data_IF_588795428977
#
_entry.id   IF_588795428977
#
_cell.length_a   1.000
_cell.length_b   1.000
_cell.length_c   1.000
_cell.angle_alpha   90.00
_cell.angle_beta   90.00
_cell.angle_gamma   90.00
#
_symmetry.space_group_name_H-M   'P 1'
#
loop_
_entity.id
_entity.type
_entity.pdbx_description
1 polymer ?
#
# COMPACT_ATOMS: atom_id res chain seq x y z
N UNK A 1 10.94 6.50 10.88
CA UNK A 1 10.72 5.52 10.63
C UNK A 1 9.85 5.55 9.30
N UNK A 2 9.87 4.33 8.49
CA UNK A 2 8.91 4.24 7.13
C UNK A 2 7.64 3.36 8.16
N UNK A 3 6.64 3.53 7.86
CA UNK A 3 5.70 2.70 7.84
C UNK A 3 5.15 1.99 7.21
N UNK A 4 5.30 0.42 6.96
CA UNK A 4 5.17 -0.58 6.36
C UNK A 4 3.70 -1.24 6.38
N UNK A 5 3.31 -1.37 5.59
CA UNK A 5 1.83 -0.96 5.60
C UNK A 5 1.51 -2.74 4.52
N UNK A 6 1.09 -3.49 4.92
CA UNK A 6 0.39 -4.68 4.09
C UNK A 6 -1.12 -4.86 3.55
N UNK A 7 -0.93 -5.67 2.72
CA UNK A 7 -2.16 -6.24 1.93
C UNK A 7 -3.33 -6.66 3.34
N UNK A 8 -4.51 -6.55 2.79
CA UNK A 8 -5.67 -6.40 4.02
C UNK A 8 -5.63 -5.91 5.04
N UNK A 9 -4.78 -4.89 5.32
CA UNK A 9 -5.03 -3.92 6.48
C UNK A 9 -5.66 -2.32 6.08
N UNK A 10 -5.97 -1.62 6.75
CA UNK A 10 -6.90 -0.24 6.54
C UNK A 10 -6.15 0.27 7.20
N UNK A 11 -5.41 1.38 6.23
CA UNK A 11 -4.46 2.05 6.84
C UNK A 11 -4.50 3.73 6.80
N UNK A 12 -5.64 3.59 5.91
CA UNK A 12 -6.57 4.92 5.95
C UNK A 12 -6.32 5.62 4.68
N UNK A 13 -7.02 6.59 4.30
CA UNK A 13 -6.76 7.35 2.97
C UNK A 13 -5.34 7.61 2.78
N UNK A 14 -4.83 7.59 1.44
CA UNK A 14 -3.18 7.65 1.32
C UNK A 14 -2.89 7.20 -0.29
N UNK A 15 -1.77 7.67 -0.67
CA UNK A 15 -0.79 6.98 -1.37
C UNK A 15 0.03 5.93 -1.02
N UNK A 16 0.61 4.96 -1.33
CA UNK A 16 1.04 3.83 -0.96
C UNK A 16 2.16 3.23 -2.18
N UNK A 17 3.04 3.44 -1.86
CA UNK A 17 4.42 2.75 -2.88
C UNK A 17 4.45 1.61 -2.85
N UNK A 18 4.61 0.39 -3.47
CA UNK A 18 5.01 -0.65 -3.33
C UNK A 18 6.51 -0.31 -3.18
N UNK A 19 7.08 -1.37 -2.09
CA UNK A 19 8.44 -1.79 -1.71
C UNK A 19 9.28 -2.48 -2.83
N UNK A 20 8.46 -2.82 -3.50
CA UNK A 20 9.09 -3.72 -4.48
C UNK A 20 8.89 -3.35 -6.05
N UNK A 21 7.55 -3.44 -6.05
CA UNK A 21 7.05 -2.81 -8.07
C UNK A 21 7.30 -1.32 -7.71
N UNK A 22 7.68 -0.55 -6.85
CA UNK A 22 6.76 0.78 -6.69
C UNK A 22 6.02 1.17 -7.41
N UNK A 23 4.53 0.78 -7.17
CA UNK A 23 3.61 0.78 -7.78
C UNK A 23 2.78 1.97 -6.84
N UNK A 24 2.13 2.72 -7.06
CA UNK A 24 1.76 3.90 -6.44
C UNK A 24 -0.05 3.22 -6.38
N UNK A 25 -0.87 2.76 -5.33
CA UNK A 25 -1.93 2.30 -4.97
C UNK A 25 -2.58 3.49 -4.39
N UNK A 26 -3.49 4.23 -4.69
CA UNK A 26 -4.01 5.14 -3.99
C UNK A 26 -5.21 4.54 -3.34
N UNK A 27 -5.42 4.64 -1.64
CA UNK A 27 -6.45 3.77 -1.16
C UNK A 27 -7.35 4.81 -0.56
N UNK A 28 -8.53 4.85 -0.41
CA UNK A 28 -9.83 5.12 0.21
C UNK A 28 -9.82 4.85 1.27
N UNK A 29 -10.42 5.61 2.70
CA UNK A 29 -10.58 5.29 3.72
C UNK A 29 -10.77 4.28 4.38
N UNK A 30 -11.70 3.91 3.58
CA UNK A 30 -13.07 2.26 3.77
C UNK A 30 -12.40 1.35 3.53
N UNK A 31 -11.05 1.42 2.29
CA UNK A 31 -10.68 0.19 1.74
C UNK A 31 -9.69 -0.18 1.72
N UNK A 32 -9.61 -1.54 1.61
CA UNK A 32 -8.80 -2.71 2.04
C UNK A 32 -7.32 -2.66 0.81
N UNK A 33 -6.37 -2.51 1.57
CA UNK A 33 -4.96 -2.52 1.04
C UNK A 33 -4.90 -3.86 -0.15
N UNK A 34 -5.07 -3.95 -0.83
CA UNK A 34 -4.91 -5.08 -1.88
C UNK A 34 -3.44 -5.22 -2.45
N UNK A 35 -3.31 -6.51 -2.84
CA UNK A 35 -1.98 -6.75 -3.16
C UNK A 35 -1.70 -6.20 -4.52
N UNK A 36 -0.19 -5.75 -4.50
CA UNK A 36 0.37 -5.19 -6.06
C UNK A 36 -0.13 -6.36 -7.42
N UNK A 37 -0.45 -5.51 -8.30
CA UNK A 37 -0.89 -6.05 -9.25
C UNK A 37 0.22 -6.84 -10.07
N UNK A 38 1.23 -6.03 -10.10
CA UNK A 38 2.59 -6.37 -10.45
C UNK A 38 2.93 -7.18 -10.58
N UNK A 39 3.75 -7.45 -9.00
CA UNK A 39 4.69 -8.61 -8.26
C UNK A 39 4.11 -9.17 -7.03
N UNK A 40 2.64 -8.85 -6.89
CA UNK A 40 1.62 -9.52 -6.21
C UNK A 40 2.50 -9.77 -4.34
N UNK A 41 3.12 -8.53 -4.47
CA UNK A 41 3.73 -8.25 -3.12
C UNK A 41 2.97 -7.62 -2.10
N UNK A 42 3.13 -7.79 -0.88
CA UNK A 42 2.03 -7.33 0.33
C UNK A 42 2.84 -6.24 1.16
N UNK A 43 3.64 -5.78 0.57
CA UNK A 43 4.86 -4.52 1.41
C UNK A 43 4.73 -2.96 0.65
N UNK A 44 3.79 -2.30 1.37
CA UNK A 44 3.82 -1.27 0.86
C UNK A 44 4.16 -0.04 1.76
N UNK A 45 4.47 1.33 1.12
CA UNK A 45 4.77 2.25 2.44
C UNK A 45 4.56 3.63 1.94
N UNK A 46 4.01 4.11 2.99
CA UNK A 46 2.86 5.31 2.62
C UNK A 46 3.85 6.74 2.45
N UNK A 47 3.76 7.45 1.27
CA UNK A 47 4.53 8.81 1.28
C UNK A 47 3.72 9.67 2.35
N UNK A 48 4.44 10.13 3.10
CA UNK A 48 3.69 11.04 4.12
C UNK A 48 3.35 12.77 3.63
#
# INVERSE_FOLDING_TARGET
MKKIFKTGQKPGRGVYDCTNCHTKVELEAQSKMPPCPKCTNNEFTKER
#
